data_IF_954464319798
#
_entry.id   IF_954464319798
#
_cell.length_a   1.000
_cell.length_b   1.000
_cell.length_c   1.000
_cell.angle_alpha   90.00
_cell.angle_beta   90.00
_cell.angle_gamma   90.00
#
_symmetry.space_group_name_H-M   'P 1'
#
loop_
_entity.id
_entity.type
_entity.pdbx_description
1 polymer ?
#
# COMPACT_ATOMS: atom_id res chain seq x y z
N UNK A 1 15.89 18.38 41.62
CA UNK A 1 16.66 18.92 40.70
C UNK A 1 17.17 17.33 40.71
N UNK A 2 17.95 16.62 39.57
CA UNK A 2 18.40 15.46 39.32
C UNK A 2 19.58 15.49 40.25
N UNK A 3 20.14 14.98 40.68
CA UNK A 3 21.32 14.68 41.47
C UNK A 3 22.46 13.59 41.50
N UNK A 4 22.09 12.81 40.22
CA UNK A 4 23.36 12.43 39.09
C UNK A 4 22.61 12.41 37.64
N UNK A 5 23.80 12.13 36.81
CA UNK A 5 23.48 12.16 35.24
C UNK A 5 23.76 11.12 34.64
N UNK A 6 23.88 10.42 33.80
CA UNK A 6 24.06 9.42 32.78
C UNK A 6 24.02 9.78 31.60
N UNK A 7 25.40 9.97 30.79
CA UNK A 7 25.20 10.02 29.07
C UNK A 7 25.37 8.50 28.48
N UNK A 8 25.18 8.66 27.46
CA UNK A 8 25.25 7.37 26.38
C UNK A 8 25.50 7.86 25.06
N UNK A 9 26.23 7.70 24.64
CA UNK A 9 26.98 8.48 23.58
C UNK A 9 27.61 7.37 22.26
N UNK A 10 27.29 8.08 20.89
CA UNK A 10 27.26 6.55 19.85
C UNK A 10 28.43 7.56 19.11
N UNK A 11 29.43 7.07 18.85
CA UNK A 11 30.44 7.60 18.05
C UNK A 11 30.05 7.81 16.61
N UNK A 12 30.85 9.00 15.65
CA UNK A 12 30.32 9.23 14.33
C UNK A 12 30.39 7.89 13.58
N UNK A 13 29.70 8.08 12.71
CA UNK A 13 29.65 6.85 11.46
C UNK A 13 28.39 5.64 11.80
N UNK A 14 28.28 6.11 13.39
CA UNK A 14 27.35 4.50 13.30
C UNK A 14 25.95 4.32 12.38
N UNK A 15 25.46 3.44 12.23
CA UNK A 15 24.39 3.47 11.33
C UNK A 15 23.38 3.44 12.58
N UNK A 16 22.94 5.04 12.76
CA UNK A 16 21.64 5.20 13.77
C UNK A 16 20.02 4.79 13.15
N UNK A 17 19.66 4.19 13.64
CA UNK A 17 18.10 4.22 13.49
C UNK A 17 17.52 5.26 14.60
N UNK A 18 17.21 6.68 14.46
CA UNK A 18 16.91 7.95 15.35
C UNK A 18 15.32 7.26 15.61
N UNK A 19 14.53 7.24 14.04
CA UNK A 19 12.84 6.70 14.81
C UNK A 19 12.55 5.11 15.35
N UNK A 20 13.38 4.17 15.32
CA UNK A 20 13.67 3.14 16.24
C UNK A 20 13.47 3.51 17.55
N UNK A 21 14.92 4.73 18.14
CA UNK A 21 15.69 4.75 18.99
C UNK A 21 14.52 5.30 19.83
N UNK A 22 14.16 6.49 18.97
CA UNK A 22 12.84 7.44 20.20
C UNK A 22 11.40 6.99 20.14
N UNK A 23 11.21 6.27 19.39
CA UNK A 23 9.81 5.22 19.33
C UNK A 23 9.91 4.00 20.24
N UNK A 24 11.19 3.60 20.11
CA UNK A 24 10.94 1.86 21.00
C UNK A 24 12.24 1.96 22.28
N UNK A 25 13.37 2.22 21.52
CA UNK A 25 14.34 1.90 23.09
C UNK A 25 14.37 3.17 24.31
N UNK A 26 13.88 4.33 23.89
CA UNK A 26 13.98 5.29 25.35
C UNK A 26 13.00 4.98 25.93
N UNK A 27 11.64 4.72 25.47
CA UNK A 27 10.50 4.79 26.09
C UNK A 27 10.76 2.79 27.14
N UNK A 28 11.02 2.40 26.09
CA UNK A 28 11.80 0.78 27.05
C UNK A 28 12.79 0.91 28.36
N UNK A 29 13.91 1.96 27.65
CA UNK A 29 14.75 1.86 28.52
C UNK A 29 13.94 3.11 30.23
N UNK A 30 13.49 3.94 29.75
CA UNK A 30 12.64 4.09 30.65
C UNK A 30 11.30 3.18 31.38
N UNK A 31 11.17 2.78 31.37
CA UNK A 31 10.12 1.42 31.95
C UNK A 31 10.71 0.36 32.46
N UNK A 32 12.50 0.72 32.64
CA UNK A 32 12.96 -0.25 32.81
C UNK A 32 13.94 0.24 33.94
N UNK A 33 14.15 1.66 33.85
CA UNK A 33 15.10 1.72 34.87
C UNK A 33 14.12 3.31 35.93
N UNK A 34 12.60 3.33 35.64
CA UNK A 34 11.96 4.63 36.36
C UNK A 34 12.09 3.84 37.59
N UNK A 35 11.78 3.23 37.97
CA UNK A 35 11.49 2.06 39.53
C UNK A 35 12.70 2.10 40.08
N UNK A 36 14.19 1.96 39.29
CA UNK A 36 15.47 2.15 39.71
C UNK A 36 15.91 4.09 40.50
N UNK A 37 14.93 4.95 39.79
CA UNK A 37 15.10 6.51 40.19
C UNK A 37 15.63 7.16 38.85
N UNK A 38 15.45 6.37 37.95
CA UNK A 38 15.31 7.55 36.53
C UNK A 38 14.23 8.52 36.22
N UNK A 39 14.65 9.53 36.47
CA UNK A 39 13.33 10.81 36.14
C UNK A 39 13.26 11.46 34.82
N UNK A 40 13.96 10.97 33.73
CA UNK A 40 13.37 11.57 32.80
C UNK A 40 14.99 10.94 31.43
N UNK A 41 15.13 11.86 30.32
CA UNK A 41 16.01 11.40 29.77
C UNK A 41 15.60 12.31 28.85
N UNK A 42 16.68 13.03 27.74
CA UNK A 42 17.04 13.96 26.62
C UNK A 42 17.30 13.35 25.44
N UNK A 43 17.64 13.70 24.40
CA UNK A 43 18.79 12.77 23.16
C UNK A 43 18.97 14.07 22.94
N UNK A 44 20.05 14.27 21.98
CA UNK A 44 21.15 15.05 21.56
C UNK A 44 21.30 14.21 20.14
N UNK A 45 21.20 14.84 18.87
CA UNK A 45 21.81 14.38 17.65
C UNK A 45 22.61 15.72 17.61
N UNK A 46 24.36 14.84 17.35
CA UNK A 46 24.89 16.20 16.64
C UNK A 46 25.24 16.23 15.55
N UNK A 47 25.94 17.25 15.11
CA UNK A 47 26.47 18.03 13.42
C UNK A 47 27.52 17.59 13.12
N UNK A 48 28.16 17.43 12.24
CA UNK A 48 29.31 16.52 11.48
C UNK A 48 30.62 16.84 11.80
N UNK A 49 30.62 18.39 12.81
CA UNK A 49 32.15 18.09 13.69
C UNK A 49 32.07 17.63 14.62
N UNK A 50 31.18 16.84 15.55
CA UNK A 50 31.76 16.32 16.85
C UNK A 50 32.16 14.78 16.52
N UNK A 51 32.88 14.25 17.11
CA UNK A 51 33.42 12.84 17.46
C UNK A 51 32.23 11.73 17.36
N UNK A 52 30.85 12.06 17.87
CA UNK A 52 29.84 11.52 18.42
C UNK A 52 28.98 11.93 17.29
N UNK A 53 28.05 10.81 17.14
CA UNK A 53 26.77 11.59 16.33
C UNK A 53 24.89 11.79 17.04
N UNK A 54 25.37 10.65 18.20
CA UNK A 54 23.77 10.85 18.69
C UNK A 54 24.72 10.85 20.56
N UNK A 55 23.78 11.89 21.49
CA UNK A 55 24.06 11.06 23.23
C UNK A 55 22.55 11.36 23.58
N UNK A 56 22.37 10.52 24.23
CA UNK A 56 21.34 9.92 25.58
C UNK A 56 21.68 10.88 26.85
N UNK A 57 21.41 11.76 27.42
CA UNK A 57 21.35 12.27 28.57
C UNK A 57 19.96 11.64 29.38
N UNK A 58 20.21 10.76 30.34
CA UNK A 58 19.32 10.14 31.22
C UNK A 58 19.83 11.20 33.18
N UNK A 59 18.19 11.35 33.52
CA UNK A 59 18.59 11.89 34.68
C UNK A 59 17.81 11.03 35.73
N UNK A 60 18.88 10.91 36.80
CA UNK A 60 18.57 10.40 38.13
C UNK A 60 18.70 11.29 39.34
N UNK A 61 17.68 10.12 40.42
CA UNK A 61 17.24 10.28 41.39
C UNK A 61 18.89 10.54 42.73
N UNK A 62 19.54 9.61 42.31
CA UNK A 62 20.89 9.69 42.95
C UNK A 62 21.80 9.01 41.80
N UNK A 63 23.48 8.99 42.07
CA UNK A 63 24.28 8.37 41.31
C UNK A 63 24.40 6.70 42.08
N UNK A 64 23.70 6.66 42.98
CA UNK A 64 23.40 4.81 43.74
C UNK A 64 22.06 4.08 42.74
N UNK A 65 20.97 5.04 42.54
CA UNK A 65 20.29 4.98 41.25
C UNK A 65 20.74 4.16 39.94
N UNK A 66 21.54 4.98 39.37
CA UNK A 66 22.53 4.55 38.19
C UNK A 66 22.92 3.61 38.07
N UNK A 67 24.12 3.16 39.09
CA UNK A 67 24.79 2.00 39.25
C UNK A 67 23.75 0.79 39.49
N UNK A 68 22.64 0.85 40.27
CA UNK A 68 21.80 -0.45 40.90
C UNK A 68 20.77 -0.48 39.29
N UNK A 69 20.36 0.57 38.65
CA UNK A 69 19.84 0.57 37.55
C UNK A 69 20.51 -0.58 36.24
N UNK A 70 21.86 0.01 36.25
CA UNK A 70 23.11 -0.83 35.17
C UNK A 70 23.01 -2.33 35.72
N UNK A 71 23.39 -2.53 37.03
CA UNK A 71 23.81 -3.43 37.33
C UNK A 71 22.36 -4.47 38.06
N UNK A 72 21.16 -4.38 37.64
CA UNK A 72 20.04 -5.06 37.23
C UNK A 72 19.79 -6.07 36.00
N UNK A 73 19.01 -6.78 36.07
CA UNK A 73 18.33 -7.99 35.27
C UNK A 73 17.86 -6.99 34.25
N UNK A 74 16.93 -5.59 34.18
CA UNK A 74 16.67 -4.72 33.50
C UNK A 74 17.50 -4.18 32.30
N UNK A 75 18.58 -4.32 33.00
CA UNK A 75 19.65 -3.51 31.94
C UNK A 75 20.22 -4.44 30.82
N UNK A 76 20.10 -5.76 31.31
CA UNK A 76 20.10 -6.47 29.91
C UNK A 76 19.23 -6.56 28.90
N UNK A 77 18.30 -6.62 29.36
CA UNK A 77 16.88 -6.46 28.36
C UNK A 77 17.17 -4.46 27.21
N UNK A 78 17.56 -3.60 27.93
CA UNK A 78 18.03 -2.58 27.35
C UNK A 78 18.58 -2.87 26.79
N UNK A 79 20.40 -3.44 27.07
CA UNK A 79 21.26 -3.95 26.30
C UNK A 79 21.19 -4.15 25.20
N UNK A 80 20.41 -5.68 25.19
CA UNK A 80 20.10 -6.43 23.96
C UNK A 80 19.39 -5.54 22.87
N UNK A 81 18.77 -4.75 23.21
CA UNK A 81 18.49 -3.87 22.11
C UNK A 81 18.79 -3.10 21.48
N UNK A 82 19.93 -3.08 21.46
CA UNK A 82 21.16 -2.04 20.94
C UNK A 82 21.52 -2.24 19.69
N UNK A 83 21.31 -3.44 19.47
CA UNK A 83 21.57 -4.18 17.82
C UNK A 83 19.86 -3.37 17.21
N UNK A 84 19.28 -3.28 17.08
CA UNK A 84 18.27 -3.14 16.71
C UNK A 84 17.97 -1.55 15.88
N UNK A 85 18.88 -0.47 16.78
CA UNK A 85 18.80 0.77 16.32
C UNK A 85 20.19 1.20 15.90
N UNK A 86 21.72 0.37 16.06
CA UNK A 86 23.46 0.93 15.93
C UNK A 86 24.22 -0.34 15.85
N UNK A 87 24.55 0.00 15.21
CA UNK A 87 26.27 -1.12 14.67
C UNK A 87 26.78 -0.94 15.44
N UNK A 88 27.03 0.35 16.15
CA UNK A 88 28.26 0.25 17.00
C UNK A 88 27.66 0.50 18.55
N UNK A 89 28.45 -0.18 19.57
CA UNK A 89 28.56 0.13 20.92
C UNK A 89 28.40 1.88 21.61
N UNK A 90 27.45 1.89 22.27
CA UNK A 90 27.95 3.33 22.70
C UNK A 90 28.81 3.40 24.16
N UNK A 91 29.42 4.82 24.15
CA UNK A 91 30.13 5.08 25.78
C UNK A 91 29.17 5.45 26.28
N UNK A 92 29.20 4.54 27.89
CA UNK A 92 28.39 5.14 28.95
C UNK A 92 29.69 6.20 29.90
N UNK A 93 29.20 7.26 30.11
CA UNK A 93 29.38 8.07 31.22
C UNK A 93 28.42 8.47 31.93
N UNK A 94 28.82 8.11 33.36
CA UNK A 94 27.90 8.70 34.80
C UNK A 94 28.62 9.69 35.60
N UNK A 95 28.09 10.13 36.61
CA UNK A 95 28.24 11.58 37.52
C UNK A 95 27.37 12.02 38.12
N UNK A 96 27.80 12.72 39.46
CA UNK A 96 27.41 13.65 39.84
C UNK A 96 27.03 14.79 39.51
N UNK A 97 25.95 15.53 39.71
CA UNK A 97 25.41 16.49 39.16
C UNK A 97 25.93 17.53 40.56
N UNK A 98 26.98 18.52 39.34
CA UNK A 98 27.47 19.29 40.42
C UNK A 98 26.68 20.76 40.57
N UNK A 99 26.36 20.94 39.64
CA UNK A 99 25.41 22.64 39.68
C UNK A 99 24.62 22.27 38.71
N UNK A 100 23.37 22.92 38.32
CA UNK A 100 22.53 23.16 37.63
C UNK A 100 21.98 24.18 37.21
N UNK A 101 21.78 25.34 36.41
CA UNK A 101 21.18 26.50 36.61
C UNK A 101 19.38 26.39 35.50
N UNK A 102 18.58 26.74 36.64
CA UNK A 102 17.00 26.91 35.68
C UNK A 102 16.70 28.47 35.86
N UNK A 103 16.29 28.57 34.84
CA UNK A 103 15.80 30.27 34.49
C UNK A 103 14.41 30.09 34.77
N UNK A 104 14.29 29.33 35.92
CA UNK A 104 12.29 29.21 36.40
C UNK A 104 11.94 30.31 37.51
N UNK A 105 11.42 31.46 37.14
CA UNK A 105 10.91 32.64 38.17
C UNK A 105 9.86 32.52 39.00
N UNK A 106 9.86 30.97 39.25
CA UNK A 106 9.24 30.27 40.73
C UNK A 106 10.01 30.48 41.97
N UNK A 107 11.65 30.48 41.83
CA UNK A 107 12.70 30.44 43.15
C UNK A 107 12.89 31.73 43.50
N UNK A 108 12.47 32.57 43.13
CA UNK A 108 12.88 34.18 43.57
C UNK A 108 12.01 34.28 44.89
N UNK A 109 10.82 33.39 45.26
CA UNK A 109 9.78 33.99 46.44
C UNK A 109 10.31 33.49 47.77
N UNK A 110 11.50 32.47 48.10
CA UNK A 110 11.66 31.47 49.27
C UNK A 110 12.90 32.61 50.00
N UNK A 111 13.65 33.23 49.42
CA UNK A 111 14.66 33.96 49.41
C UNK A 111 13.94 35.38 50.39
N UNK A 112 13.29 35.97 49.96
CA UNK A 112 12.35 37.09 50.38
C UNK A 112 11.80 37.38 51.36
N UNK A 113 10.87 35.79 52.13
CA UNK A 113 10.38 35.30 52.80
C UNK A 113 11.31 35.28 54.73
N UNK A 114 12.63 35.05 54.50
CA UNK A 114 13.38 34.89 55.45
C UNK A 114 14.16 36.25 55.99
N UNK A 115 14.39 36.94 54.90
CA UNK A 115 14.71 38.26 55.70
C UNK A 115 13.88 39.01 56.19
N UNK A 116 12.39 39.11 55.92
CA UNK A 116 11.58 39.91 56.39
C UNK A 116 11.23 39.42 58.16
N UNK A 117 11.46 38.04 58.72
CA UNK A 117 11.37 37.71 60.03
C UNK A 117 12.35 37.53 60.77
N UNK A 118 13.33 38.01 60.08
CA UNK A 118 14.59 38.47 61.15
C UNK A 118 14.79 39.84 61.63
N UNK A 119 14.11 40.81 60.55
CA UNK A 119 13.85 42.73 61.10
C UNK A 119 12.75 42.25 61.50
N UNK A 120 11.93 41.84 62.58
CA UNK A 120 10.76 41.50 63.34
C UNK A 120 11.77 41.27 64.85
N UNK A 121 12.17 40.68 64.58
CA UNK A 121 13.05 40.06 66.17
C UNK A 121 14.32 40.88 67.08
N UNK A 122 14.30 41.89 66.27
CA UNK A 122 15.76 43.19 66.79
C UNK A 122 14.70 44.39 67.23
N UNK A 123 13.17 44.61 67.33
CA UNK A 123 12.72 45.89 67.77
C UNK A 123 12.03 45.12 69.02
N UNK A 124 12.75 44.84 69.84
CA UNK A 124 12.68 44.69 71.98
C UNK A 124 13.44 45.24 72.95
N UNK A 125 14.66 45.84 72.24
CA UNK A 125 15.73 45.69 73.14
C UNK A 125 16.09 47.72 72.80
N UNK A 126 15.37 48.53 73.19
CA UNK A 126 15.55 49.97 73.41
C UNK A 126 14.86 51.00 73.79
N UNK A 127 14.83 50.91 75.27
CA UNK A 127 14.60 51.92 75.89
C UNK A 127 14.25 51.26 77.66
N UNK A 128 15.04 50.42 78.23
CA UNK A 128 15.87 50.55 79.41
C UNK A 128 16.39 52.35 79.79
N UNK A 129 15.73 53.24 80.17
CA UNK A 129 16.39 54.43 80.73
C UNK A 129 15.46 55.56 81.66
N UNK A 130 14.81 55.28 82.38
CA UNK A 130 14.25 56.13 82.88
C UNK A 130 13.84 56.40 84.46
N UNK A 131 14.68 55.35 85.51
CA UNK A 131 14.88 55.30 86.72
C UNK A 131 16.10 56.27 87.19
N UNK A 132 16.46 57.43 86.75
CA UNK A 132 17.36 58.37 87.41
C UNK A 132 16.43 59.82 87.26
N UNK A 133 15.39 59.87 86.72
CA UNK A 133 14.51 61.40 86.89
C UNK A 133 13.90 61.44 87.82
N UNK A 134 13.58 60.18 88.73
CA UNK A 134 12.80 60.15 89.88
C UNK A 134 13.62 61.01 91.19
N UNK A 135 14.65 60.31 91.40
CA UNK A 135 15.98 60.35 92.62
C UNK A 135 15.87 62.31 92.58
N UNK A 136 16.00 62.90 91.28
CA UNK A 136 16.74 64.43 91.44
C UNK A 136 14.83 65.14 91.61
N UNK A 137 14.01 64.66 91.48
CA UNK A 137 12.38 65.57 92.28
C UNK A 137 12.47 65.26 93.39
N UNK A 138 12.58 64.16 94.39
CA UNK A 138 13.06 63.84 95.65
C UNK A 138 13.44 64.91 96.44
N UNK A 139 14.96 65.13 95.72
CA UNK A 139 16.16 66.19 96.04
C UNK A 139 15.67 67.69 96.22
N UNK A 140 14.90 68.10 95.07
CA UNK A 140 14.56 69.77 94.93
C UNK A 140 13.17 69.50 95.63
N UNK A 141 12.30 68.46 95.77
CA UNK A 141 11.61 69.07 97.12
C UNK A 141 11.75 69.57 98.85
N UNK A 142 13.08 69.20 98.94
CA UNK A 142 13.08 68.98 100.77
C UNK A 142 13.50 70.62 100.37
N UNK A 143 14.44 71.21 99.78
CA UNK A 143 14.35 72.62 99.46
C UNK A 143 13.32 73.71 99.41
N UNK A 144 12.35 73.04 99.57
CA UNK A 144 10.77 73.99 98.88
C UNK A 144 10.16 74.32 100.87
N UNK A 145 10.64 73.69 101.82
CA UNK A 145 10.60 73.79 102.94
C UNK A 145 10.39 75.00 103.90
N UNK A 146 11.14 75.74 103.54
CA UNK A 146 12.01 76.82 104.49
C UNK A 146 11.16 78.41 104.45
N UNK A 147 10.22 78.95 102.80
CA UNK A 147 9.92 79.65 103.41
C UNK A 147 8.08 79.78 103.23
N UNK A 148 7.68 80.56 104.06
CA UNK A 148 6.28 80.27 104.82
C UNK A 148 5.34 81.78 104.30
N UNK A 149 5.31 82.26 103.37
CA UNK A 149 4.13 83.07 103.19
C UNK A 149 3.79 83.04 101.82
N UNK A 150 3.42 81.75 101.18
CA UNK A 150 3.32 81.68 99.70
C UNK A 150 1.98 80.13 99.45
N UNK A 151 1.56 79.25 100.92
CA UNK A 151 1.32 78.24 100.57
C UNK A 151 0.08 78.39 100.62
N UNK A 152 -0.71 79.16 100.82
CA UNK A 152 -2.34 79.41 99.85
C UNK A 152 -2.27 79.50 98.24
N UNK A 153 -1.22 80.52 98.18
CA UNK A 153 -1.23 80.81 96.11
C UNK A 153 -1.07 79.74 95.88
N UNK A 154 0.14 78.79 96.33
CA UNK A 154 0.98 77.47 95.88
C UNK A 154 -0.28 76.62 95.89
N UNK A 155 -0.93 76.38 96.55
CA UNK A 155 -2.64 74.52 96.57
C UNK A 155 -3.23 75.66 95.54
N UNK A 156 -3.54 76.69 95.35
CA UNK A 156 -4.72 76.99 94.32
C UNK A 156 -3.66 76.80 93.30
N UNK A 157 -2.14 76.82 92.93
CA UNK A 157 -1.50 76.62 91.46
C UNK A 157 -1.30 75.65 91.02
N UNK A 158 -1.45 74.56 92.63
CA UNK A 158 -0.73 73.12 92.56
C UNK A 158 -2.34 72.47 92.17
N UNK A 159 -3.27 72.98 92.69
CA UNK A 159 -5.07 72.64 92.37
C UNK A 159 -5.24 72.52 90.91
N UNK A 160 -4.78 73.76 90.26
CA UNK A 160 -5.16 74.31 88.72
C UNK A 160 -4.32 73.36 87.72
N UNK A 161 -3.33 72.95 88.12
CA UNK A 161 -1.74 72.23 87.89
C UNK A 161 -2.60 70.90 87.24
N UNK A 162 -3.07 70.15 88.73
CA UNK A 162 -3.45 68.95 88.93
C UNK A 162 -4.35 68.68 87.62
N UNK A 163 -5.54 69.55 87.94
CA UNK A 163 -6.45 69.90 87.14
C UNK A 163 -5.92 69.88 85.72
N UNK A 164 -5.71 70.70 85.41
CA UNK A 164 -4.60 70.82 84.12
C UNK A 164 -3.98 69.87 83.49
N UNK A 165 -3.15 69.03 83.76
CA UNK A 165 -2.48 67.77 83.65
C UNK A 165 -3.75 66.72 83.47
N UNK A 166 -4.72 66.60 84.22
CA UNK A 166 -5.59 65.40 84.46
C UNK A 166 -5.87 65.75 82.82
N UNK A 167 -6.97 67.10 82.21
CA UNK A 167 -7.30 67.41 81.24
C UNK A 167 -6.21 67.06 80.37
N UNK A 168 -5.29 67.44 79.97
CA UNK A 168 -4.32 67.16 79.26
C UNK A 168 -3.63 65.50 78.84
N UNK A 169 -4.23 65.18 80.02
CA UNK A 169 -4.03 63.63 79.99
C UNK A 169 -5.02 62.29 79.11
N UNK A 170 -6.34 62.91 79.60
CA UNK A 170 -7.72 62.58 79.21
C UNK A 170 -7.54 63.27 77.75
N UNK A 171 -7.79 64.10 77.02
CA UNK A 171 -7.34 64.84 75.67
C UNK A 171 -6.33 63.63 74.86
N UNK A 172 -5.21 63.58 75.97
CA UNK A 172 -4.58 63.04 75.09
C UNK A 172 -4.63 61.30 74.41
N UNK A 173 -5.75 60.91 75.58
CA UNK A 173 -6.36 59.50 75.71
C UNK A 173 -6.96 59.29 74.71
N UNK A 174 -8.07 60.65 74.52
CA UNK A 174 -8.97 60.14 73.10
C UNK A 174 -8.28 60.79 72.09
N UNK A 175 -7.24 61.81 71.67
CA UNK A 175 -6.90 61.99 70.56
C UNK A 175 -5.82 60.21 69.92
N UNK A 176 -5.15 59.69 71.21
CA UNK A 176 -4.81 58.52 70.84
C UNK A 176 -5.62 57.24 70.61
N UNK A 177 -6.66 57.74 70.81
CA UNK A 177 -7.81 56.30 70.53
C UNK A 177 -8.31 57.02 69.41
N UNK A 178 -8.29 58.39 69.00
CA UNK A 178 -8.93 58.31 67.59
C UNK A 178 -7.97 57.85 66.25
N UNK A 179 -6.22 58.47 66.98
CA UNK A 179 -5.14 57.66 65.85
C UNK A 179 -5.05 56.14 65.86
N UNK A 180 -5.52 55.73 66.59
CA UNK A 180 -5.39 53.97 66.70
C UNK A 180 -7.02 54.01 65.59
N UNK A 181 -7.85 53.86 66.09
CA UNK A 181 -8.89 54.08 64.87
C UNK A 181 -8.74 54.11 63.80
N UNK A 182 -8.28 55.43 63.55
CA UNK A 182 -7.70 56.04 61.52
C UNK A 182 -6.56 54.91 61.40
N UNK A 183 -5.68 54.64 61.98
CA UNK A 183 -4.90 53.35 61.46
C UNK A 183 -5.31 52.11 61.27
N UNK A 184 -6.37 51.50 62.33
CA UNK A 184 -7.14 50.53 61.98
C UNK A 184 -8.01 50.87 60.49
N UNK A 185 -8.77 52.01 60.25
CA UNK A 185 -9.20 52.14 59.55
C UNK A 185 -8.09 51.90 57.99
N UNK A 186 -6.98 52.84 57.94
CA UNK A 186 -6.18 52.37 56.87
C UNK A 186 -5.72 51.35 56.66
N UNK A 187 -5.42 50.42 57.68
CA UNK A 187 -5.33 48.91 57.77
C UNK A 187 -6.44 47.96 56.70
N UNK A 188 -7.45 48.45 57.03
CA UNK A 188 -8.57 47.81 56.71
C UNK A 188 -8.82 48.34 54.91
N UNK A 189 -8.34 49.37 54.90
CA UNK A 189 -8.99 49.64 53.44
C UNK A 189 -7.64 49.01 52.70
N UNK A 190 -6.60 49.05 53.40
CA UNK A 190 -4.82 48.44 52.34
C UNK A 190 -5.67 46.92 52.47
N UNK A 191 -6.09 46.32 53.37
CA UNK A 191 -6.44 45.04 53.10
C UNK A 191 -7.57 44.47 52.09
N UNK A 192 -8.56 45.70 51.67
CA UNK A 192 -9.41 45.24 50.79
C UNK A 192 -9.59 45.55 49.45
N UNK A 193 -8.48 46.28 49.56
CA UNK A 193 -7.65 46.98 48.24
C UNK A 193 -6.98 45.76 47.88
N UNK A 194 -5.73 45.26 48.67
CA UNK A 194 -4.80 43.85 48.01
C UNK A 194 -5.62 42.89 47.78
N UNK A 195 -6.69 42.82 48.44
CA UNK A 195 -7.89 41.22 48.34
C UNK A 195 -8.38 42.16 46.60
N UNK A 196 -8.73 43.10 46.16
CA UNK A 196 -9.33 43.39 44.84
C UNK A 196 -7.94 43.41 43.63
N UNK A 197 -7.10 43.46 44.03
CA UNK A 197 -5.92 43.04 43.29
C UNK A 197 -5.77 42.26 43.00
N UNK A 198 -5.57 41.04 44.23
CA UNK A 198 -5.18 39.40 43.99
C UNK A 198 -6.52 38.86 43.34
N UNK A 199 -8.13 39.25 43.36
CA UNK A 199 -9.48 39.12 42.22
C UNK A 199 -8.64 39.28 41.12
N UNK A 200 -8.29 40.27 40.97
CA UNK A 200 -8.19 40.83 39.37
C UNK A 200 -7.06 40.06 38.85
N UNK A 201 -6.30 39.73 39.56
CA UNK A 201 -4.76 39.15 38.85
C UNK A 201 -5.19 37.78 38.99
N UNK A 202 -6.27 37.02 40.17
CA UNK A 202 -6.76 36.17 39.99
C UNK A 202 -7.45 35.47 38.08
N UNK A 203 -8.29 36.43 37.92
CA UNK A 203 -9.26 36.47 36.87
C UNK A 203 -8.35 36.66 35.92
N UNK A 204 -7.59 37.47 35.37
CA UNK A 204 -6.38 37.28 34.20
C UNK A 204 -6.08 36.22 34.01
N UNK A 205 -5.57 35.43 35.18
CA UNK A 205 -4.21 34.23 34.93
C UNK A 205 -5.68 33.01 34.53
N UNK A 206 -6.80 32.97 34.91
CA UNK A 206 -7.96 32.29 34.61
C UNK A 206 -8.32 32.57 33.06
N UNK A 207 -8.09 33.79 32.54
CA UNK A 207 -8.54 34.09 31.59
C UNK A 207 -7.22 33.89 30.48
N UNK A 208 -6.16 33.79 30.66
CA UNK A 208 -4.92 33.35 30.27
C UNK A 208 -5.19 32.13 30.15
N UNK A 209 -5.50 30.95 30.82
CA UNK A 209 -5.22 29.36 30.44
C UNK A 209 -6.36 29.00 30.06
N UNK A 210 -7.77 30.07 29.88
CA UNK A 210 -8.94 29.64 29.36
C UNK A 210 -8.25 29.63 27.67
N UNK A 211 -7.90 30.93 27.55
CA UNK A 211 -7.21 30.68 25.99
C UNK A 211 -6.19 29.98 25.71
N UNK A 212 -5.49 30.29 26.39
CA UNK A 212 -4.55 28.82 26.29
C UNK A 212 -5.07 27.64 25.93
N UNK A 213 -6.19 26.64 26.44
CA UNK A 213 -6.65 25.66 26.16
C UNK A 213 -7.24 25.61 25.21
N UNK A 214 -8.09 26.37 25.01
CA UNK A 214 -8.67 26.57 23.57
C UNK A 214 -8.18 26.92 22.86
N UNK A 215 -7.03 27.06 22.47
CA UNK A 215 -5.62 27.48 21.10
C UNK A 215 -5.23 26.44 21.09
N UNK A 216 -5.12 25.34 22.22
CA UNK A 216 -4.36 24.43 22.21
C UNK A 216 -5.62 22.95 21.70
N UNK A 217 -6.77 23.47 21.81
CA UNK A 217 -7.77 22.08 21.46
C UNK A 217 -8.08 22.65 19.45
N UNK A 218 -7.71 24.13 19.56
CA UNK A 218 -8.07 24.25 17.92
C UNK A 218 -7.14 23.79 17.49
N UNK A 219 -5.86 23.95 17.67
CA UNK A 219 -4.15 23.25 16.78
C UNK A 219 -4.90 21.77 16.84
N UNK A 220 -5.06 20.86 17.67
CA UNK A 220 -6.04 19.19 17.78
C UNK A 220 -6.50 19.39 16.75
N UNK A 221 -7.90 20.50 16.94
CA UNK A 221 -8.76 19.77 16.17
C UNK A 221 -8.32 20.20 14.35
N UNK A 222 -7.23 21.16 14.20
CA UNK A 222 -6.88 21.22 12.91
C UNK A 222 -5.61 19.95 12.34
N UNK A 223 -4.84 19.62 13.28
CA UNK A 223 -4.43 18.41 13.24
C UNK A 223 -5.21 17.19 12.63
N UNK A 224 -6.35 16.67 13.30
CA UNK A 224 -7.13 16.05 12.66
C UNK A 224 -7.99 16.00 11.74
N UNK A 225 -8.37 17.02 11.58
CA UNK A 225 -8.61 17.10 10.37
C UNK A 225 -7.29 17.18 8.68
N UNK A 226 -6.88 17.74 9.11
CA UNK A 226 -5.98 17.72 8.36
C UNK A 226 -5.13 16.13 8.33
N UNK A 227 -5.16 15.67 9.40
CA UNK A 227 -5.14 13.80 8.84
C UNK A 227 -5.63 13.11 8.34
N UNK A 228 -6.88 13.58 8.66
CA UNK A 228 -8.22 13.04 8.11
C UNK A 228 -8.13 13.37 6.50
N UNK A 229 -8.14 14.12 6.07
CA UNK A 229 -7.97 14.58 4.78
C UNK A 229 -6.89 14.11 4.30
N UNK A 230 -5.32 13.76 4.58
CA UNK A 230 -4.91 13.31 3.92
C UNK A 230 -4.98 11.69 4.16
N UNK A 231 -5.54 10.73 5.38
CA UNK A 231 -6.27 9.53 4.88
C UNK A 231 -7.40 9.47 4.15
N UNK A 232 -8.06 10.33 3.72
CA UNK A 232 -9.52 10.30 2.59
C UNK A 232 -8.73 10.46 1.36
N UNK A 233 -7.63 11.33 1.11
CA UNK A 233 -6.44 11.32 0.07
C UNK A 233 -5.82 10.10 -0.45
N UNK A 234 -5.24 9.60 0.30
CA UNK A 234 -4.50 8.48 0.26
C UNK A 234 -5.16 7.05 -0.09
N UNK A 235 -6.88 7.17 0.28
CA UNK A 235 -8.00 5.98 0.77
C UNK A 235 -8.10 6.20 -1.20
N UNK A 236 -8.70 7.76 -1.05
CA UNK A 236 -9.12 7.73 -3.04
C UNK A 236 -7.90 7.42 -4.38
N UNK A 237 -6.66 7.89 -3.32
CA UNK A 237 -5.51 7.43 -4.41
C UNK A 237 -5.82 5.87 -4.71
N UNK A 238 -5.74 5.03 -3.41
CA UNK A 238 -5.52 3.51 -3.44
C UNK A 238 -7.37 2.88 -4.52
N UNK A 239 -8.07 3.59 -4.00
CA UNK A 239 -9.10 3.01 -4.53
C UNK A 239 -9.15 2.93 -6.32
N UNK A 240 -8.85 4.31 -6.72
CA UNK A 240 -8.25 4.95 -7.99
C UNK A 240 -7.48 4.10 -8.70
N UNK A 241 -6.07 3.21 -7.97
CA UNK A 241 -5.34 2.71 -8.42
C UNK A 241 -5.88 1.37 -8.43
N UNK A 242 -6.57 0.61 -7.38
CA UNK A 242 -7.25 -0.75 -7.72
C UNK A 242 -8.35 -0.59 -8.83
N UNK A 243 -9.32 0.51 -9.08
CA UNK A 243 -10.09 0.53 -10.53
C UNK A 243 -9.33 0.89 -11.68
N UNK A 244 -8.04 1.28 -11.85
CA UNK A 244 -7.11 1.49 -12.74
C UNK A 244 -6.90 -0.24 -12.97
N UNK A 245 -6.77 -1.20 -12.13
CA UNK A 245 -5.67 -2.34 -12.48
C UNK A 245 -6.98 -3.25 -12.63
N UNK A 246 -7.92 -2.86 -11.99
CA UNK A 246 -9.34 -4.04 -12.45
C UNK A 246 -9.85 -3.93 -14.01
N UNK A 247 -9.86 -2.39 -14.79
CA UNK A 247 -9.98 -2.18 -15.73
C UNK A 247 -9.05 -2.18 -16.98
N UNK A 248 -7.36 -2.57 -16.57
CA UNK A 248 -6.55 -3.08 -17.12
C UNK A 248 -6.51 -4.19 -17.35
N UNK A 249 -7.00 -5.29 -16.51
CA UNK A 249 -7.41 -6.84 -16.36
C UNK A 249 -8.39 -7.14 -17.02
N UNK A 250 -10.20 -6.26 -17.11
CA UNK A 250 -10.61 -6.80 -17.95
C UNK A 250 -10.68 -6.48 -19.34
N UNK A 251 -9.50 -5.41 -19.84
CA UNK A 251 -8.70 -5.05 -20.78
C UNK A 251 -8.19 -5.89 -21.54
N UNK A 252 -7.49 -6.41 -20.42
CA UNK A 252 -6.66 -7.80 -21.40
C UNK A 252 -7.73 -9.23 -21.38
N UNK A 253 -8.39 -9.64 -20.28
CA UNK A 253 -9.51 -10.49 -20.47
C UNK A 253 -10.34 -10.80 -22.27
N UNK A 254 -10.77 -8.97 -22.35
CA UNK A 254 -11.45 -8.76 -23.76
C UNK A 254 -10.60 -9.11 -24.72
N UNK A 255 -9.59 -8.56 -24.57
CA UNK A 255 -8.13 -8.83 -25.85
C UNK A 255 -8.10 -10.27 -25.92
N UNK A 256 -7.91 -10.84 -24.70
CA UNK A 256 -7.59 -12.35 -24.70
C UNK A 256 -8.85 -13.33 -25.06
N UNK A 257 -10.04 -12.73 -24.98
CA UNK A 257 -11.20 -13.27 -25.58
C UNK A 257 -11.17 -12.90 -27.09
N UNK A 258 -11.13 -11.69 -27.28
CA UNK A 258 -10.86 -11.50 -28.91
C UNK A 258 -10.34 -11.88 -29.83
N UNK A 259 -9.05 -12.24 -29.10
CA UNK A 259 -7.78 -13.24 -29.87
C UNK A 259 -7.92 -14.63 -30.26
N UNK A 260 -8.59 -15.17 -29.11
CA UNK A 260 -9.05 -16.45 -28.89
C UNK A 260 -10.50 -16.52 -29.82
N UNK A 261 -11.27 -15.69 -30.16
CA UNK A 261 -12.12 -16.32 -31.06
C UNK A 261 -11.82 -15.80 -32.71
N UNK A 262 -10.84 -14.82 -32.73
CA UNK A 262 -9.96 -14.76 -33.80
C UNK A 262 -8.68 -16.05 -34.70
N UNK A 263 -8.16 -16.08 -33.43
CA UNK A 263 -7.58 -18.08 -33.71
C UNK A 263 -8.21 -18.70 -33.90
N UNK A 264 -9.74 -19.13 -33.17
CA UNK A 264 -11.46 -20.01 -33.27
C UNK A 264 -11.50 -19.71 -34.93
N UNK A 265 -11.75 -18.55 -35.48
CA UNK A 265 -12.01 -18.48 -36.52
C UNK A 265 -11.10 -19.05 -37.81
N UNK A 266 -9.81 -18.42 -37.51
CA UNK A 266 -8.75 -19.09 -38.79
C UNK A 266 -8.33 -20.62 -38.60
N UNK A 267 -8.88 -21.54 -37.44
CA UNK A 267 -8.73 -23.01 -37.27
C UNK A 267 -9.82 -23.21 -38.02
N UNK A 268 -11.15 -22.46 -37.98
CA UNK A 268 -12.19 -22.91 -38.53
C UNK A 268 -12.38 -22.73 -40.21
N UNK A 269 -11.45 -21.00 -40.44
CA UNK A 269 -10.94 -21.51 -42.21
C UNK A 269 -10.43 -22.77 -42.85
N UNK A 270 -9.42 -22.92 -41.82
CA UNK A 270 -8.27 -24.00 -42.23
C UNK A 270 -8.93 -25.32 -42.43
N UNK A 271 -9.87 -25.55 -41.50
CA UNK A 271 -10.68 -26.55 -41.45
C UNK A 271 -11.23 -26.97 -42.72
N UNK A 272 -12.07 -25.78 -43.06
CA UNK A 272 -12.47 -25.47 -44.39
C UNK A 272 -12.22 -25.67 -45.41
N UNK A 273 -10.92 -24.93 -45.65
CA UNK A 273 -9.91 -24.99 -46.28
C UNK A 273 -9.60 -26.57 -47.32
N UNK A 274 -9.28 -27.08 -46.19
CA UNK A 274 -8.84 -28.22 -45.84
C UNK A 274 -9.56 -29.57 -46.61
N UNK A 275 -10.90 -29.69 -45.50
CA UNK A 275 -12.01 -29.93 -46.18
C UNK A 275 -12.23 -30.03 -47.87
N UNK A 276 -12.58 -28.94 -48.05
CA UNK A 276 -12.78 -28.60 -49.55
C UNK A 276 -11.25 -28.91 -50.48
N UNK A 277 -10.57 -29.00 -50.29
CA UNK A 277 -9.08 -29.18 -50.99
C UNK A 277 -9.52 -31.05 -50.66
N UNK A 278 -9.54 -31.74 -49.97
CA UNK A 278 -9.68 -33.09 -49.77
C UNK A 278 -11.05 -33.56 -50.63
N UNK A 279 -11.76 -32.94 -50.96
CA UNK A 279 -12.99 -33.09 -51.47
C UNK A 279 -12.80 -33.30 -52.89
N UNK A 280 -12.00 -32.32 -53.20
CA UNK A 280 -11.57 -32.10 -54.83
C UNK A 280 -10.52 -32.96 -55.52
N UNK A 281 -9.50 -33.28 -54.52
CA UNK A 281 -8.51 -34.23 -54.54
C UNK A 281 -9.58 -35.65 -54.92
N UNK A 282 -10.46 -35.63 -53.93
CA UNK A 282 -11.36 -37.17 -53.72
C UNK A 282 -11.99 -37.11 -55.04
N UNK A 283 -12.75 -36.27 -55.69
CA UNK A 283 -13.51 -35.85 -56.73
C UNK A 283 -12.60 -36.36 -58.13
N UNK A 284 -11.53 -35.70 -58.09
CA UNK A 284 -10.38 -35.74 -59.42
C UNK A 284 -10.07 -37.11 -59.52
N UNK A 285 -9.74 -37.72 -57.85
CA UNK A 285 -9.36 -39.04 -58.19
C UNK A 285 -10.16 -40.44 -58.44
N UNK A 286 -11.49 -39.98 -58.53
CA UNK A 286 -12.73 -40.93 -58.69
C UNK A 286 -12.74 -40.65 -60.09
N UNK A 287 -12.91 -39.23 -60.69
CA UNK A 287 -13.07 -39.16 -62.01
C UNK A 287 -11.64 -40.09 -62.89
N UNK A 288 -11.03 -39.72 -62.36
CA UNK A 288 -9.68 -40.60 -63.11
C UNK A 288 -9.52 -42.47 -63.14
N UNK A 289 -10.35 -42.66 -62.16
CA UNK A 289 -10.86 -44.05 -61.68
C UNK A 289 -11.54 -44.79 -62.77
N UNK A 290 -12.73 -43.80 -63.20
CA UNK A 290 -13.87 -43.90 -63.95
C UNK A 290 -13.65 -43.98 -65.27
N UNK A 291 -12.57 -43.04 -65.50
CA UNK A 291 -11.76 -42.62 -66.48
C UNK A 291 -11.08 -43.96 -67.36
N UNK A 292 -10.13 -44.35 -66.25
CA UNK A 292 -9.20 -45.36 -66.49
C UNK A 292 -10.35 -47.00 -66.62
N UNK A 293 -11.57 -47.31 -65.09
CA UNK A 293 -11.71 -48.40 -65.66
C UNK A 293 -12.68 -48.37 -66.91
N UNK A 294 -13.40 -47.23 -67.42
CA UNK A 294 -13.99 -47.07 -68.90
C UNK A 294 -12.58 -47.50 -69.75
N UNK A 295 -11.43 -46.83 -69.97
CA UNK A 295 -10.61 -46.94 -71.03
C UNK A 295 -10.25 -48.59 -70.90
N UNK A 296 -9.75 -49.17 -69.76
CA UNK A 296 -9.87 -50.75 -69.91
C UNK A 296 -10.92 -51.27 -70.42
N UNK A 297 -11.92 -50.95 -69.94
CA UNK A 297 -13.16 -51.84 -70.67
C UNK A 297 -13.05 -52.12 -71.93
N UNK A 298 -12.88 -50.67 -72.32
CA UNK A 298 -12.48 -50.20 -74.12
C UNK A 298 -11.76 -51.42 -74.79
N UNK A 299 -10.45 -51.24 -73.63
CA UNK A 299 -9.33 -52.49 -74.21
C UNK A 299 -9.54 -53.44 -74.52
N UNK A 300 -10.42 -54.38 -73.42
CA UNK A 300 -10.81 -55.38 -73.49
C UNK A 300 -12.08 -56.41 -74.31
N UNK A 301 -12.93 -55.17 -74.73
CA UNK A 301 -14.00 -55.04 -75.61
C UNK A 301 -12.97 -55.27 -76.97
N UNK A 302 -12.53 -54.24 -77.44
CA UNK A 302 -11.24 -54.28 -78.44
C UNK A 302 -10.98 -55.53 -78.69
N UNK A 303 -9.93 -56.06 -77.41
CA UNK A 303 -9.61 -57.41 -77.95
C UNK A 303 -10.05 -58.34 -78.16
N UNK A 304 -11.02 -58.90 -77.20
CA UNK A 304 -12.03 -59.66 -77.25
C UNK A 304 -13.26 -59.67 -78.65
N UNK A 305 -13.12 -58.70 -79.24
CA UNK A 305 -13.53 -58.53 -80.79
C UNK A 305 -12.83 -59.09 -81.47
N UNK A 306 -11.22 -58.42 -81.55
CA UNK A 306 -10.21 -58.89 -82.01
C UNK A 306 -10.47 -60.17 -82.26
N UNK A 307 -10.38 -61.41 -80.97
CA UNK A 307 -10.01 -62.44 -81.16
C UNK A 307 -11.15 -63.35 -81.33
N UNK A 308 -12.16 -62.75 -81.36
CA UNK A 308 -13.28 -63.13 -81.86
C UNK A 308 -13.43 -63.49 -83.56
N UNK A 309 -13.34 -62.14 -83.76
CA UNK A 309 -12.64 -62.00 -85.41
C UNK A 309 -11.83 -63.01 -86.13
N UNK A 310 -10.73 -63.35 -85.33
CA UNK A 310 -9.45 -64.25 -85.76
C UNK A 310 -10.05 -65.79 -85.76
N UNK A 311 -11.25 -65.67 -84.50
CA UNK A 311 -11.26 -67.06 -84.84
C UNK A 311 -12.45 -67.32 -85.74
N UNK A 312 -13.08 -66.45 -85.94
CA UNK A 312 -14.29 -66.57 -87.52
C UNK A 312 -13.58 -66.92 -88.50
N UNK A 313 -12.21 -66.22 -88.81
CA UNK A 313 -11.56 -66.40 -90.08
C UNK A 313 -11.05 -67.91 -90.10
N UNK A 314 -10.74 -68.23 -89.01
CA UNK A 314 -9.56 -69.17 -88.68
C UNK A 314 -10.94 -70.37 -89.16
N UNK A 315 -12.56 -70.96 -88.74
CA UNK A 315 -13.49 -71.59 -88.92
C UNK A 315 -13.29 -71.35 -90.36
N UNK A 316 -13.60 -69.88 -90.90
CA UNK A 316 -14.51 -70.12 -92.64
C UNK A 316 -13.06 -70.51 -93.10
N UNK A 317 -11.83 -71.31 -92.66
CA UNK A 317 -10.48 -71.97 -93.75
C UNK A 317 -11.45 -73.10 -93.72
N UNK A 318 -12.37 -74.06 -92.78
CA UNK A 318 -12.95 -75.27 -93.09
C UNK A 318 -14.05 -75.35 -92.83
N UNK A 319 -14.95 -75.19 -93.70
CA UNK A 319 -16.72 -75.09 -93.57
C UNK A 319 -17.18 -76.24 -93.20
N UNK A 320 -17.04 -77.25 -93.60
CA UNK A 320 -17.48 -78.47 -92.92
C UNK A 320 -17.08 -78.80 -91.66
N UNK A 321 -16.48 -78.13 -90.55
CA UNK A 321 -16.36 -78.16 -89.99
C UNK A 321 -16.82 -77.40 -88.87
N UNK A 322 -17.83 -76.62 -89.20
CA UNK A 322 -18.36 -75.30 -88.36
C UNK A 322 -19.69 -76.10 -88.12
N UNK A 323 -19.48 -76.22 -86.78
CA UNK A 323 -21.22 -76.69 -86.26
C UNK A 323 -21.87 -75.21 -85.54
N UNK A 324 -21.64 -74.50 -85.29
CA UNK A 324 -21.74 -72.91 -84.79
C UNK A 324 -20.97 -71.99 -85.21
N UNK A 325 -21.35 -70.64 -85.01
CA UNK A 325 -20.14 -69.30 -85.33
C UNK A 325 -20.46 -69.04 -84.05
N UNK A 326 -19.65 -68.76 -83.31
CA UNK A 326 -19.28 -68.08 -82.10
C UNK A 326 -20.02 -66.83 -81.70
N UNK A 327 -20.89 -66.54 -80.96
CA UNK A 327 -21.99 -65.40 -80.81
C UNK A 327 -20.70 -63.92 -80.35
N UNK A 328 -20.75 -62.88 -81.33
CA UNK A 328 -20.01 -61.98 -80.79
C UNK A 328 -19.72 -61.35 -79.11
N UNK A 329 -18.64 -60.96 -78.94
CA UNK A 329 -19.24 -60.59 -77.52
C UNK A 329 -19.60 -59.21 -76.75
N UNK A 330 -19.78 -58.71 -77.93
CA UNK A 330 -20.87 -57.40 -77.94
C UNK A 330 -22.20 -57.46 -78.46
N UNK A 331 -23.22 -56.94 -78.00
CA UNK A 331 -24.93 -56.57 -78.98
C UNK A 331 -24.55 -55.70 -80.04
N UNK A 332 -23.48 -54.64 -79.42
CA UNK A 332 -23.39 -53.29 -80.68
C UNK A 332 -22.26 -53.73 -81.30
N UNK A 333 -22.20 -54.36 -82.10
CA UNK A 333 -21.52 -54.68 -83.67
C UNK A 333 -20.67 -53.82 -83.99
N UNK A 334 -21.55 -52.89 -84.51
CA UNK A 334 -21.47 -51.33 -85.19
C UNK A 334 -20.54 -50.51 -84.13
N UNK A 335 -20.57 -50.68 -82.93
CA UNK A 335 -19.26 -49.66 -82.12
C UNK A 335 -18.21 -50.71 -81.99
N UNK A 336 -18.34 -51.71 -82.24
CA UNK A 336 -17.06 -52.81 -81.75
C UNK A 336 -16.26 -52.59 -83.17
N UNK A 337 -16.60 -52.56 -84.53
CA UNK A 337 -16.00 -52.54 -85.32
C UNK A 337 -15.34 -51.48 -85.55
N UNK A 338 -15.88 -50.16 -84.89
CA UNK A 338 -15.41 -48.55 -85.03
C UNK A 338 -14.34 -48.40 -83.98
N UNK A 339 -14.34 -49.36 -82.97
CA UNK A 339 -13.66 -49.03 -82.01
C UNK A 339 -12.14 -50.58 -82.15
N UNK A 340 -12.44 -51.03 -83.55
CA UNK A 340 -11.37 -52.07 -83.95
C UNK A 340 -10.17 -51.14 -84.61
N UNK A 341 -10.59 -50.09 -84.90
CA UNK A 341 -9.73 -49.42 -85.94
C UNK A 341 -9.21 -49.46 -86.78
N UNK A 342 -9.95 -50.45 -87.88
CA UNK A 342 -9.45 -51.29 -88.91
C UNK A 342 -8.70 -50.28 -89.74
N UNK A 343 -7.85 -50.67 -90.57
CA UNK A 343 -7.52 -49.87 -91.98
C UNK A 343 -8.61 -50.15 -93.17
N UNK A 344 -8.80 -49.51 -94.04
CA UNK A 344 -10.13 -49.74 -95.17
C UNK A 344 -9.18 -51.48 -96.30
N UNK A 345 -8.06 -51.19 -96.09
CA UNK A 345 -7.69 -53.04 -96.15
C UNK A 345 -8.44 -54.12 -96.06
N UNK A 346 -8.18 -53.96 -93.93
CA UNK A 346 -8.53 -55.33 -93.20
C UNK A 346 -10.02 -55.32 -93.14
N UNK A 347 -10.60 -53.65 -93.30
CA UNK A 347 -12.23 -54.15 -93.42
C UNK A 347 -12.74 -54.47 -94.74
N UNK A 348 -12.30 -54.28 -96.22
CA UNK A 348 -12.36 -55.27 -96.96
C UNK A 348 -12.01 -56.18 -97.27
N UNK A 349 -11.18 -57.09 -96.17
CA UNK A 349 -11.09 -58.47 -96.19
C UNK A 349 -11.79 -58.98 -94.97
N UNK A 350 -12.26 -58.21 -94.15
CA UNK A 350 -13.51 -58.75 -93.05
C UNK A 350 -15.10 -58.26 -94.25
N UNK A 351 -14.95 -57.77 -95.04
CA UNK A 351 -16.26 -57.70 -96.08
C UNK A 351 -16.55 -58.64 -96.72
N UNK A 352 -15.29 -58.82 -97.45
CA UNK A 352 -15.25 -60.73 -98.34
C UNK A 352 -15.36 -61.82 -97.04
N UNK A 353 -14.77 -62.05 -96.00
CA UNK A 353 -14.95 -63.06 -94.69
C UNK A 353 -16.65 -63.50 -94.62
N UNK A 354 -17.45 -61.92 -94.53
CA UNK A 354 -18.72 -62.09 -94.06
C UNK A 354 -19.81 -62.47 -95.58
N UNK A 355 -19.39 -62.04 -96.50
CA UNK A 355 -19.95 -62.27 -97.89
C UNK A 355 -20.95 -63.45 -97.93
N UNK A 356 -22.12 -63.12 -97.64
CA UNK A 356 -23.26 -64.31 -97.48
C UNK A 356 -23.17 -65.91 -98.86
N UNK A 357 -22.66 -65.66 -99.66
CA UNK A 357 -21.63 -66.84 -100.72
C UNK A 357 -20.95 -67.68 -99.67
N UNK A 358 -19.86 -66.90 -98.96
CA UNK A 358 -18.52 -67.60 -98.95
C UNK A 358 -18.97 -68.60 -97.63
N UNK A 359 -20.31 -68.68 -96.97
CA UNK A 359 -21.25 -69.66 -95.80
C UNK A 359 -21.83 -70.53 -96.44
N UNK A 360 -22.38 -70.70 -97.91
CA UNK A 360 -22.99 -71.68 -98.30
C UNK A 360 -22.31 -72.83 -98.11
N UNK A 361 -21.53 -73.26 -97.77
CA UNK A 361 -20.80 -74.95 -97.95
C UNK A 361 -21.25 -75.05 -96.17
N UNK A 362 -21.61 -74.56 -95.17
CA UNK A 362 -21.98 -75.13 -93.95
C UNK A 362 -22.88 -75.98 -94.08
N UNK A 363 -23.48 -77.13 -93.44
CA UNK A 363 -24.01 -77.96 -93.06
C UNK A 363 -25.78 -77.63 -93.34
N UNK A 364 -26.20 -77.79 -93.64
CA UNK A 364 -27.95 -77.17 -93.53
C UNK A 364 -27.96 -77.36 -92.60
N UNK A 365 -28.20 -78.09 -91.05
CA UNK A 365 -28.50 -77.60 -90.08
C UNK A 365 -28.28 -76.41 -89.40
N UNK A 366 -27.11 -75.94 -89.55
CA UNK A 366 -26.53 -74.99 -88.69
C UNK A 366 -26.56 -73.19 -89.94
N UNK A 367 -26.79 -73.71 -91.16
CA UNK A 367 -26.58 -72.75 -92.27
C UNK A 367 -27.58 -71.77 -91.88
N UNK A 368 -28.86 -71.45 -91.46
CA UNK A 368 -29.53 -69.95 -91.61
C UNK A 368 -28.95 -69.30 -90.10
N UNK A 369 -28.39 -69.90 -89.02
CA UNK A 369 -28.27 -69.18 -88.49
C UNK A 369 -26.56 -68.63 -88.62
N UNK A 370 -26.30 -69.36 -89.30
CA UNK A 370 -24.64 -68.92 -89.87
C UNK A 370 -25.10 -67.87 -90.50
N UNK A 371 -25.60 -67.81 -91.88
CA UNK A 371 -26.03 -66.69 -92.59
C UNK A 371 -26.73 -65.24 -92.47
N UNK A 372 -27.39 -65.80 -90.83
CA UNK A 372 -28.43 -64.44 -90.28
C UNK A 372 -27.16 -63.94 -90.05
N UNK A 373 -25.87 -64.19 -89.13
CA UNK A 373 -24.75 -63.75 -88.42
C UNK A 373 -23.90 -63.03 -89.63
N UNK A 374 -23.55 -63.77 -90.74
CA UNK A 374 -22.67 -63.01 -92.12
C UNK A 374 -23.26 -61.85 -92.22
N UNK A 375 -24.65 -61.89 -92.82
CA UNK A 375 -25.54 -60.91 -93.33
C UNK A 375 -25.52 -59.61 -92.36
N UNK A 376 -25.57 -59.58 -91.48
CA UNK A 376 -25.22 -58.48 -90.67
C UNK A 376 -23.76 -57.71 -89.77
N UNK A 377 -22.82 -58.66 -89.79
CA UNK A 377 -21.69 -58.52 -90.31
C UNK A 377 -21.20 -57.83 -91.21
N UNK A 378 -21.81 -58.20 -92.30
CA UNK A 378 -21.08 -57.55 -93.79
C UNK A 378 -22.27 -56.39 -93.89
N UNK A 379 -23.33 -55.69 -93.61
CA UNK A 379 -23.94 -54.90 -93.96
C UNK A 379 -23.15 -53.73 -93.37
N UNK A 380 -22.62 -54.13 -92.05
CA UNK A 380 -22.10 -53.19 -90.46
C UNK A 380 -20.64 -53.01 -91.26
N UNK A 381 -19.84 -53.79 -92.29
CA UNK A 381 -18.62 -53.42 -92.78
C UNK A 381 -18.63 -52.53 -93.81
N UNK A 382 -19.77 -53.27 -94.83
CA UNK A 382 -19.86 -52.34 -96.41
C UNK A 382 -20.19 -50.93 -95.35
N UNK A 383 -21.03 -50.86 -94.95
CA UNK A 383 -21.51 -49.40 -94.87
C UNK A 383 -20.33 -48.52 -94.08
N UNK A 384 -18.87 -49.09 -93.64
CA UNK A 384 -18.10 -48.60 -93.03
C UNK A 384 -16.97 -48.67 -94.33
N UNK A 385 -16.81 -49.45 -94.85
CA UNK A 385 -15.52 -49.40 -96.49
C UNK A 385 -15.89 -47.81 -97.04
N UNK A 386 -17.84 -47.98 -97.13
CA UNK A 386 -18.33 -46.94 -98.01
C UNK A 386 -17.93 -45.38 -97.39
N UNK A 387 -18.15 -45.47 -96.10
CA UNK A 387 -17.68 -44.45 -95.29
C UNK A 387 -16.43 -43.82 -95.38
N UNK A 388 -15.25 -44.53 -95.69
CA UNK A 388 -14.13 -44.43 -95.63
C UNK A 388 -13.55 -44.36 -97.41
N UNK A 389 -14.05 -44.59 -98.01
CA UNK A 389 -13.81 -44.72 -99.58
C UNK A 389 -14.30 -43.34 -100.12
N UNK A 390 -15.24 -42.80 -99.50
CA UNK A 390 -15.80 -41.05 -99.86
C UNK A 390 -14.65 -40.34 -99.30
#
# INVERSE_FOLDING_TARGET
MPAASSSVLYPKGTNFNMDYYLSTHMPLAYKSWSDFGLKGWSVVEFGPDSDYCVQAILEWDSEESSKKALASEAAGVVMADVKNFSDKAPTFLSGKVVGTFSNDNSRIKYIQVSQFIIACLSCSVAMDNLSNTILTFLRNAWNRIIHFPSRALHLLVECFHHVGQSITSFLFYVLHGIAILFFAMIKLVLIIFGAILLLNILYITIALLTNSIKQSQARKAAKQQQEQLLRDSEEGCLLAQQRAREQEELRRHMLAEQASRQNIRQQQQERIHRDEHRTTINTDQQHRRKQLLHHQTQLELTRNFNLWRDRCNRLSQNLASVTAIPPPPSQDLAQSYKNANLTLHELKEERRLWHPDKWCGVDERYRAQVTKMATQCFQIVQSMCEKLEE
#
